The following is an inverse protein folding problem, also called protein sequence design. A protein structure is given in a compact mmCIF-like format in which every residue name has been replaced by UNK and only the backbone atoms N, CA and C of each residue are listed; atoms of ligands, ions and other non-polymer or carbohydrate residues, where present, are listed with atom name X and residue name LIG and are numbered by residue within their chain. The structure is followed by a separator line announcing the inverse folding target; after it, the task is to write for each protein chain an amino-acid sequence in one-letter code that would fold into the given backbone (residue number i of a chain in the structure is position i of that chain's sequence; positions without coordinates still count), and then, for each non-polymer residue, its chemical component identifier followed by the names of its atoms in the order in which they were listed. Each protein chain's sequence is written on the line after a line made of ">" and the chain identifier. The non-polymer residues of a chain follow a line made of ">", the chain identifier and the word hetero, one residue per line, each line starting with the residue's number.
data_IF_855270038168
#
_entry.id   IF_855270038168
#
_cell.length_a   1.000
_cell.length_b   1.000
_cell.length_c   1.000
_cell.angle_alpha   90.00
_cell.angle_beta   90.00
_cell.angle_gamma   90.00
#
_symmetry.space_group_name_H-M   'P 1'
#
loop_
_entity.id
_entity.type
_entity.pdbx_description
1 polymer ?
#
# COMPACT_ATOMS: atom_id res chain seq x y z
N UNK A 1 9.76 8.42 -34.50
CA UNK A 1 8.87 7.14 -33.17
C UNK A 1 7.96 7.99 -32.68
N UNK A 2 6.77 7.97 -32.55
CA UNK A 2 6.10 8.58 -31.33
C UNK A 2 6.39 8.09 -30.03
N UNK A 3 6.41 9.25 -29.46
CA UNK A 3 6.80 8.98 -27.70
C UNK A 3 6.04 8.28 -26.91
N UNK A 4 6.09 7.14 -26.45
CA UNK A 4 5.25 6.39 -25.42
C UNK A 4 4.87 6.54 -24.54
N UNK A 5 3.38 7.45 -24.47
CA UNK A 5 3.15 7.48 -23.11
C UNK A 5 3.05 6.65 -22.34
N UNK A 6 3.50 6.88 -20.88
CA UNK A 6 3.38 5.76 -19.18
C UNK A 6 2.92 6.38 -18.38
N UNK A 7 1.51 5.78 -17.99
CA UNK A 7 0.53 6.27 -17.26
C UNK A 7 0.75 5.37 -15.80
N UNK A 8 1.29 6.06 -14.72
CA UNK A 8 1.65 5.28 -13.66
C UNK A 8 0.20 5.38 -12.80
N UNK A 9 0.11 4.57 -11.59
CA UNK A 9 -0.98 4.23 -10.75
C UNK A 9 0.17 3.71 -9.55
N UNK A 10 -0.35 4.46 -8.28
CA UNK A 10 0.09 3.72 -7.20
C UNK A 10 -0.91 2.69 -6.10
N UNK A 11 -1.15 1.53 -5.94
CA UNK A 11 -2.62 0.82 -5.40
C UNK A 11 -2.08 -0.35 -4.78
N UNK A 12 -2.99 -0.73 -4.03
CA UNK A 12 -3.55 -1.95 -3.07
C UNK A 12 -4.17 -2.94 -3.65
N UNK A 13 -5.27 -2.57 -4.30
CA UNK A 13 -5.79 -3.03 -4.60
C UNK A 13 -6.66 -4.39 -4.10
N UNK A 14 -7.26 -4.41 -2.39
CA UNK A 14 -7.83 -4.85 -1.74
C UNK A 14 -9.38 -5.53 -1.34
N UNK A 15 -9.90 -6.72 -2.13
CA UNK A 15 -9.76 -6.79 -3.57
C UNK A 15 -9.38 -5.79 -4.81
N UNK A 16 -9.11 -6.54 -5.94
CA UNK A 16 -9.22 -5.67 -7.01
C UNK A 16 -10.91 -5.48 -7.23
N UNK A 17 -11.37 -4.21 -7.74
CA UNK A 17 -13.16 -4.26 -7.62
C UNK A 17 -13.57 -2.88 -8.64
N UNK A 18 -14.66 -3.39 -8.56
CA UNK A 18 -15.33 -2.36 -10.32
C UNK A 18 -15.28 -1.36 -10.42
N UNK A 19 -14.87 -0.50 -9.12
CA UNK A 19 -13.96 0.85 -8.78
C UNK A 19 -12.49 1.17 -9.39
N UNK A 20 -11.52 0.23 -9.06
CA UNK A 20 -10.48 0.04 -9.58
C UNK A 20 -10.28 0.35 -11.35
N UNK A 21 -11.20 -1.37 -11.72
CA UNK A 21 -11.59 -1.20 -13.24
C UNK A 21 -12.24 0.05 -13.78
N UNK A 22 -13.17 0.54 -13.27
CA UNK A 22 -13.52 2.37 -13.92
C UNK A 22 -12.32 2.99 -14.01
N UNK A 23 -11.68 2.96 -12.81
CA UNK A 23 -10.20 3.78 -13.22
C UNK A 23 -9.16 3.78 -14.17
N UNK A 24 -9.15 2.40 -14.23
CA UNK A 24 -8.43 2.25 -15.82
C UNK A 24 -9.12 2.02 -16.62
N UNK A 25 -10.44 2.26 -16.71
CA UNK A 25 -10.99 2.31 -18.30
C UNK A 25 -11.09 4.22 -18.40
N UNK A 26 -10.94 4.98 -17.37
CA UNK A 26 -11.10 5.92 -17.60
C UNK A 26 -9.61 6.59 -17.78
N UNK A 27 -8.55 6.37 -17.30
CA UNK A 27 -6.92 6.34 -17.68
C UNK A 27 -6.79 5.73 -19.56
N UNK A 28 -7.60 4.84 -19.90
CA UNK A 28 -7.67 4.10 -21.00
C UNK A 28 -8.04 4.86 -22.28
N UNK A 29 -9.60 6.00 -21.50
CA UNK A 29 -10.60 6.61 -22.31
C UNK A 29 -9.69 8.04 -22.77
N UNK A 30 -8.99 8.75 -21.35
CA UNK A 30 -7.91 10.07 -21.82
C UNK A 30 -7.11 9.65 -22.65
N UNK A 31 -5.83 8.63 -22.00
CA UNK A 31 -4.73 7.47 -22.81
C UNK A 31 -5.14 6.70 -23.64
N UNK A 32 -5.36 6.96 -24.83
CA UNK A 32 -5.96 5.25 -25.46
C UNK A 32 -4.86 4.52 -25.38
N UNK A 33 -3.15 5.15 -25.82
CA UNK A 33 -2.09 4.49 -26.14
C UNK A 33 -0.99 4.18 -25.15
N UNK A 34 -1.61 4.77 -24.00
CA UNK A 34 -0.46 4.96 -22.57
C UNK A 34 0.02 3.10 -21.95
N UNK A 35 1.50 2.99 -21.83
CA UNK A 35 1.57 1.65 -21.21
C UNK A 35 0.63 2.22 -19.73
N UNK A 36 0.10 1.46 -19.28
CA UNK A 36 -0.17 1.67 -17.79
C UNK A 36 0.36 0.82 -17.07
N UNK A 37 0.83 1.44 -16.02
CA UNK A 37 1.98 0.44 -15.26
C UNK A 37 1.35 1.05 -13.43
N UNK A 38 1.64 -0.12 -12.93
CA UNK A 38 0.60 -0.25 -11.25
C UNK A 38 2.37 -0.58 -10.60
N UNK A 39 2.48 0.35 -9.57
CA UNK A 39 3.24 0.43 -8.28
C UNK A 39 2.19 0.00 -7.10
N UNK A 40 2.38 -1.29 -7.00
CA UNK A 40 1.08 -2.48 -6.01
C UNK A 40 1.76 -2.63 -4.65
N UNK A 41 1.09 -1.83 -3.67
CA UNK A 41 1.57 -2.68 -2.41
C UNK A 41 1.47 -4.19 -2.28
N UNK A 42 2.60 -5.01 -1.31
CA UNK A 42 2.80 -6.57 -1.71
C UNK A 42 1.67 -6.72 -0.92
N UNK A 43 2.32 -8.12 0.25
CA UNK A 43 1.56 -8.54 1.03
C UNK A 43 0.88 -8.37 2.56
N UNK A 44 1.26 -7.24 2.76
CA UNK A 44 0.79 -6.00 3.27
C UNK A 44 0.92 -4.94 3.30
N UNK A 45 0.11 -4.14 3.75
CA UNK A 45 -0.25 -2.63 3.53
C UNK A 45 -0.24 -1.58 3.83
N UNK A 46 -0.22 -0.03 3.25
CA UNK A 46 -0.10 1.18 3.96
C UNK A 46 -0.55 1.16 5.64
N UNK A 47 -1.50 0.76 5.71
CA UNK A 47 -2.29 1.01 6.82
C UNK A 47 -1.89 -0.28 7.74
N UNK A 48 -1.05 -0.85 7.54
CA UNK A 48 -0.55 -1.94 8.49
C UNK A 48 -1.37 -2.79 8.24
N UNK A 49 -2.23 -3.06 7.54
CA UNK A 49 -3.14 -4.54 6.87
C UNK A 49 -2.57 -5.80 6.54
N UNK A 50 -2.84 -6.67 6.72
CA UNK A 50 -2.76 -7.93 5.27
C UNK A 50 -3.19 -7.71 3.83
N UNK A 51 -3.10 -7.77 3.25
CA UNK A 51 -4.02 -7.79 1.56
C UNK A 51 -5.09 -9.38 1.62
N UNK A 52 -5.94 -8.95 1.82
CA UNK A 52 -7.19 -9.82 1.54
C UNK A 52 -6.72 -11.27 0.88
N UNK A 53 -6.14 -11.09 -0.14
CA UNK A 53 -5.52 -11.83 -1.31
C UNK A 53 -3.95 -11.64 -1.75
N UNK A 54 -3.51 -12.38 -2.18
CA UNK A 54 -1.97 -12.25 -2.35
C UNK A 54 -1.83 -11.72 -3.14
N UNK A 55 -0.53 -10.94 -3.26
CA UNK A 55 0.46 -9.84 -4.46
C UNK A 55 0.17 -10.53 -6.02
N UNK A 56 0.06 -11.77 -6.06
CA UNK A 56 0.69 -12.34 -7.84
C UNK A 56 -0.89 -12.57 -7.67
N UNK A 57 -2.09 -13.07 -7.02
CA UNK A 57 -3.47 -12.89 -7.49
C UNK A 57 -3.93 -11.52 -7.59
N UNK A 58 -3.41 -10.45 -7.19
CA UNK A 58 -3.83 -8.91 -7.40
C UNK A 58 -2.92 -8.70 -8.86
N UNK A 59 -2.07 -9.05 -8.70
CA UNK A 59 -1.36 -8.61 -9.63
C UNK A 59 -1.95 -8.81 -11.51
N UNK A 60 -2.08 -10.10 -11.33
CA UNK A 60 -3.06 -11.05 -12.16
C UNK A 60 -4.09 -10.44 -12.60
N UNK A 61 -5.14 -9.82 -11.44
CA UNK A 61 -6.30 -9.32 -12.14
C UNK A 61 -6.01 -7.81 -12.35
N UNK A 62 -4.71 -7.40 -12.29
CA UNK A 62 -4.47 -5.83 -12.60
C UNK A 62 -4.13 -6.16 -13.74
N UNK A 63 -3.35 -7.00 -14.33
CA UNK A 63 -3.24 -6.92 -15.87
C UNK A 63 -3.95 -7.43 -16.46
N UNK A 64 -5.35 -8.36 -16.46
CA UNK A 64 -6.31 -8.79 -17.00
C UNK A 64 -7.25 -8.04 -17.21
N UNK A 65 -7.51 -7.00 -16.51
CA UNK A 65 -8.06 -6.00 -16.26
C UNK A 65 -7.52 -4.69 -17.14
N UNK A 66 -6.02 -4.79 -17.86
CA UNK A 66 -5.64 -3.56 -19.08
C UNK A 66 -4.55 -3.07 -18.38
N UNK A 67 -3.60 -3.34 -17.42
CA UNK A 67 -2.78 -2.87 -16.51
C UNK A 67 -1.82 -3.83 -17.59
N UNK A 68 -0.37 -2.63 -17.89
CA UNK A 68 0.45 -3.52 -18.77
C UNK A 68 1.67 -3.95 -18.05
N UNK A 69 2.32 -3.16 -16.95
CA UNK A 69 3.22 -3.82 -16.03
C UNK A 69 2.78 -3.48 -14.48
N UNK A 70 3.03 -4.39 -13.43
CA UNK A 70 3.05 -4.69 -12.27
C UNK A 70 4.57 -4.67 -11.20
N UNK A 71 4.57 -3.47 -11.19
CA UNK A 71 6.04 -3.16 -9.97
C UNK A 71 5.17 -3.82 -8.55
N UNK A 72 6.26 -4.84 -7.67
CA UNK A 72 5.77 -4.58 -6.25
C UNK A 72 6.39 -3.28 -5.10
N UNK A 73 5.64 -2.30 -4.66
CA UNK A 73 6.22 -1.67 -3.46
C UNK A 73 6.43 -2.44 -2.02
N UNK A 74 8.22 -2.29 -1.95
CA UNK A 74 8.61 -3.06 -1.35
C UNK A 74 8.48 -2.64 0.08
N UNK A 75 8.18 -3.61 1.27
CA UNK A 75 7.46 -3.31 2.32
C UNK A 75 8.09 -3.04 3.00
N UNK A 76 9.33 -1.98 3.51
CA UNK A 76 9.69 -0.91 3.70
C UNK A 76 9.44 0.38 3.32
N UNK A 77 8.84 0.05 2.17
CA UNK A 77 8.06 1.55 1.64
C UNK A 77 6.87 1.18 1.73
N UNK A 78 6.31 0.63 1.65
CA UNK A 78 4.58 -0.17 1.34
C UNK A 78 3.96 0.33 3.18
N UNK A 79 4.69 -0.35 4.19
CA UNK A 79 4.13 0.00 5.57
C UNK A 79 4.53 0.93 6.33
N UNK A 80 4.15 2.00 6.09
CA UNK A 80 4.62 3.34 6.09
C UNK A 80 3.55 4.67 6.30
N UNK A 81 3.90 5.74 7.29
CA UNK A 81 3.10 6.86 6.83
C UNK A 81 2.81 7.33 5.59
N UNK A 82 1.47 7.73 4.96
CA UNK A 82 1.46 8.73 3.97
C UNK A 82 2.68 9.32 2.92
N UNK A 83 3.20 10.12 3.46
CA UNK A 83 4.49 10.99 2.88
C UNK A 83 5.69 9.73 2.73
N UNK A 84 5.98 9.01 3.68
CA UNK A 84 6.95 7.44 3.22
C UNK A 84 6.44 6.87 2.34
N UNK A 85 5.33 6.70 2.25
CA UNK A 85 4.78 5.82 1.51
C UNK A 85 4.54 6.28 -0.24
N UNK A 86 4.50 7.40 0.02
CA UNK A 86 4.08 8.44 -1.61
C UNK A 86 6.20 8.40 -1.75
N UNK A 87 6.73 8.80 -1.03
CA UNK A 87 8.06 8.45 -1.23
C UNK A 87 8.72 7.81 -1.92
N UNK A 88 8.67 6.46 -1.42
CA UNK A 88 8.97 5.22 -2.15
C UNK A 88 8.08 4.98 -3.38
N UNK A 89 6.66 4.97 -3.23
CA UNK A 89 6.27 4.75 -4.57
C UNK A 89 6.63 5.63 -5.41
N UNK A 90 7.17 7.21 -5.74
CA UNK A 90 7.36 8.28 -6.48
C UNK A 90 8.58 7.59 -6.71
N UNK A 91 9.55 7.46 -5.85
CA UNK A 91 11.09 6.74 -6.42
C UNK A 91 10.67 5.92 -7.19
N UNK A 92 10.05 4.75 -7.25
CA UNK A 92 10.02 3.46 -8.11
C UNK A 92 9.35 4.17 -9.40
N UNK A 93 8.41 5.14 -9.54
CA UNK A 93 7.49 5.71 -10.72
C UNK A 93 8.41 6.53 -11.44
N UNK A 94 9.73 7.52 -11.08
CA UNK A 94 10.24 8.41 -11.99
C UNK A 94 11.34 7.05 -12.65
N UNK A 95 12.26 5.99 -11.83
CA UNK A 95 12.90 5.12 -12.24
C UNK A 95 12.13 4.04 -13.52
N UNK A 96 10.79 3.76 -13.25
CA UNK A 96 9.74 3.32 -14.39
C UNK A 96 9.90 4.27 -15.68
N UNK A 97 10.29 5.79 -15.47
CA UNK A 97 10.13 6.75 -16.69
C UNK A 97 8.53 7.25 -16.75
N UNK A 98 8.10 7.43 -15.86
CA UNK A 98 6.15 7.32 -15.47
C UNK A 98 6.11 8.99 -16.10
N UNK A 99 5.46 9.53 -17.18
CA UNK A 99 5.09 10.52 -17.89
C UNK A 99 3.93 11.09 -16.88
N UNK A 100 2.94 10.36 -16.43
CA UNK A 100 1.83 11.10 -15.77
C UNK A 100 1.54 10.09 -14.96
N UNK A 101 1.02 10.21 -13.62
CA UNK A 101 0.48 9.95 -12.13
C UNK A 101 -0.81 10.06 -12.34
N UNK A 102 -1.54 8.93 -12.07
CA UNK A 102 -3.23 8.79 -11.89
C UNK A 102 -3.51 8.66 -11.03
N UNK A 103 -4.40 9.04 -9.88
CA UNK A 103 -5.06 8.67 -8.54
C UNK A 103 -5.84 9.07 -8.72
N UNK A 104 -7.30 8.76 -7.72
CA UNK A 104 -8.66 9.29 -7.28
C UNK A 104 -8.47 10.41 -6.24
N UNK A 105 -8.73 11.42 -6.56
CA UNK A 105 -8.99 12.59 -5.21
C UNK A 105 -10.87 12.96 -5.27
N UNK A 106 -11.06 12.98 -3.86
CA UNK A 106 -12.33 13.55 -3.72
C UNK A 106 -12.51 15.18 -4.20
N UNK A 107 -11.29 15.47 -4.49
CA UNK A 107 -11.35 16.94 -4.69
C UNK A 107 -10.67 17.14 -6.28
N UNK A 108 -10.78 16.39 -7.18
CA UNK A 108 -10.21 16.34 -8.57
C UNK A 108 -9.31 17.67 -9.02
N UNK A 109 -10.10 18.94 -8.69
CA UNK A 109 -9.80 20.02 -9.36
C UNK A 109 -8.47 21.18 -8.32
N UNK A 110 -8.03 20.38 -7.33
CA UNK A 110 -6.82 20.70 -6.36
C UNK A 110 -6.03 21.00 -7.33
N UNK A 111 -5.20 21.66 -7.24
CA UNK A 111 -3.58 21.92 -7.70
C UNK A 111 -2.92 21.38 -6.79
N UNK A 112 -2.62 20.30 -6.60
CA UNK A 112 -1.86 19.61 -5.35
C UNK A 112 -0.46 19.85 -5.58
N UNK A 113 0.04 20.01 -6.73
CA UNK A 113 1.65 20.67 -6.76
C UNK A 113 1.35 22.09 -6.18
N UNK A 114 0.88 22.99 -6.72
CA UNK A 114 0.54 24.28 -5.98
C UNK A 114 0.68 24.27 -4.68
N UNK A 115 0.07 23.34 -3.70
CA UNK A 115 -0.21 22.92 -2.55
C UNK A 115 0.77 22.48 -1.85
N UNK A 116 1.72 21.44 -2.46
CA UNK A 116 2.61 20.84 -2.35
C UNK A 116 3.71 21.99 -2.17
N UNK A 117 4.16 22.79 -2.84
CA UNK A 117 4.82 23.56 -2.84
C UNK A 117 4.69 25.14 -1.89
N UNK A 118 3.37 25.06 -1.36
CA UNK A 118 3.04 25.58 -0.07
C UNK A 118 3.53 25.51 1.05
N UNK A 119 3.51 24.15 0.84
CA UNK A 119 3.50 23.29 2.29
C UNK A 119 5.00 22.71 2.41
N UNK A 120 5.53 22.70 1.67
CA UNK A 120 7.01 22.24 1.48
C UNK A 120 8.13 22.34 2.81
N UNK A 121 7.72 23.74 3.28
CA UNK A 121 8.59 23.96 4.60
C UNK A 121 7.63 23.89 5.74
N UNK A 122 6.09 23.45 5.94
CA UNK A 122 5.25 23.44 6.69
C UNK A 122 6.08 22.04 7.88
N UNK A 123 6.15 22.25 8.69
CA UNK A 123 6.70 21.34 10.29
C UNK A 123 5.39 21.52 10.94
N UNK A 124 4.83 20.73 11.70
CA UNK A 124 3.89 20.72 12.92
C UNK A 124 4.08 21.39 13.84
N UNK A 125 3.85 22.40 14.37
CA UNK A 125 4.45 23.04 16.07
C UNK A 125 4.41 22.50 16.59
N UNK A 126 5.07 21.57 17.58
CA UNK A 126 4.99 20.44 18.71
C UNK A 126 4.97 21.05 20.04
N UNK A 127 5.00 22.09 19.80
CA UNK A 127 4.43 23.17 21.38
C UNK A 127 3.19 22.47 22.06
N UNK A 128 2.30 21.88 21.23
CA UNK A 128 1.31 21.12 22.22
C UNK A 128 1.25 19.85 22.26
N UNK A 129 1.66 19.59 23.43
CA UNK A 129 1.85 18.26 24.11
C UNK A 129 0.75 17.50 24.03
N UNK A 130 -0.78 17.64 23.59
CA UNK A 130 -1.55 17.13 23.96
C UNK A 130 -2.15 16.42 22.63
N UNK A 131 -2.15 16.63 20.86
CA UNK A 131 -2.08 16.05 19.79
C UNK A 131 -1.29 15.11 19.43
N UNK A 132 -2.10 14.65 17.94
CA UNK A 132 -0.81 13.68 17.63
C UNK A 132 -0.03 14.30 15.95
N UNK A 133 0.94 13.74 16.00
CA UNK A 133 1.93 14.27 14.71
C UNK A 133 0.72 14.73 13.47
N UNK A 134 0.06 13.91 13.11
CA UNK A 134 -0.66 14.00 11.98
C UNK A 134 -2.15 15.24 11.91
N UNK A 135 -2.44 15.06 13.07
CA UNK A 135 -3.38 16.40 13.70
C UNK A 135 -2.34 17.93 13.71
N UNK A 136 -1.05 17.98 14.19
CA UNK A 136 -0.58 19.28 14.65
C UNK A 136 0.24 19.19 12.89
N UNK A 137 0.30 18.08 12.26
CA UNK A 137 0.58 18.53 10.55
C UNK A 137 -0.41 19.31 9.88
N UNK A 138 -1.78 18.38 9.93
CA UNK A 138 -2.81 18.88 9.33
C UNK A 138 -3.67 20.31 9.23
N UNK A 139 -3.52 20.77 10.66
CA UNK A 139 -3.62 22.02 10.79
C UNK A 139 -2.51 23.31 10.11
N UNK A 140 -1.33 22.88 10.59
CA UNK A 140 -0.49 23.65 10.22
C UNK A 140 -0.48 23.19 8.44
N UNK A 141 -0.83 22.41 7.81
CA UNK A 141 -1.21 22.40 6.03
C UNK A 141 -2.70 23.43 5.70
N UNK A 142 -3.72 23.39 6.92
CA UNK A 142 -4.70 23.94 6.60
C UNK A 142 -4.39 25.61 6.64
N UNK A 143 -3.66 26.06 7.45
CA UNK A 143 -3.25 27.46 7.95
C UNK A 143 -2.84 27.98 6.56
N UNK A 144 -1.77 26.99 5.67
CA UNK A 144 -0.83 27.82 5.00
C UNK A 144 -1.69 27.63 3.63
N UNK A 145 -3.16 26.61 3.69
CA UNK A 145 -3.52 26.24 2.56
C UNK A 145 -5.11 27.34 2.30
N UNK A 146 -5.47 27.39 3.65
CA UNK A 146 -6.48 28.12 3.44
C UNK A 146 -7.50 27.05 3.91
N UNK A 147 -7.55 26.69 3.64
CA UNK A 147 -8.89 24.75 3.41
C UNK A 147 -8.11 24.05 4.24
N UNK A 148 -8.99 22.87 4.62
CA UNK A 148 -8.92 21.49 5.19
C UNK A 148 -8.20 20.58 3.87
N UNK A 149 -7.53 19.99 4.05
CA UNK A 149 -7.26 19.13 3.16
C UNK A 149 -7.21 17.42 3.56
N UNK A 150 -8.52 16.95 4.40
CA UNK A 150 -8.42 15.83 5.34
C UNK A 150 -9.05 14.75 5.10
N UNK A 151 -9.27 14.96 3.17
CA UNK A 151 -9.84 13.73 3.10
C UNK A 151 -8.57 12.64 2.53
N UNK A 152 -9.27 10.71 2.37
CA UNK A 152 -8.18 10.38 2.63
C UNK A 152 -7.28 10.20 1.26
N UNK A 153 -7.94 10.15 0.43
CA UNK A 153 -7.60 10.48 -1.17
C UNK A 153 -6.78 11.81 -1.00
N UNK A 154 -7.23 12.51 -1.23
CA UNK A 154 -6.81 13.87 -1.58
C UNK A 154 -5.11 14.13 -0.46
N UNK A 155 -5.22 13.58 0.52
CA UNK A 155 -3.93 13.83 1.89
C UNK A 155 -3.20 13.03 1.06
N UNK A 156 -3.53 11.61 0.58
CA UNK A 156 -2.32 10.85 -0.46
C UNK A 156 -2.29 11.47 -1.47
N UNK A 157 -2.88 12.35 -2.21
CA UNK A 157 -2.95 13.32 -3.89
C UNK A 157 -1.68 14.10 -3.46
N UNK A 158 -1.64 14.64 -2.07
CA UNK A 158 -0.84 16.21 -1.51
C UNK A 158 0.29 15.27 -1.28
N UNK A 159 0.59 14.16 -0.28
CA UNK A 159 1.82 13.61 -0.70
C UNK A 159 2.53 12.88 -1.59
N UNK A 160 1.96 12.57 -2.83
CA UNK A 160 2.97 12.30 -3.86
C UNK A 160 3.48 13.26 -4.92
N UNK A 161 2.38 14.59 -4.72
CA UNK A 161 2.95 16.18 -4.70
C UNK A 161 4.24 16.50 -4.13
N UNK A 162 4.42 16.09 -2.77
CA UNK A 162 5.38 16.60 -1.98
C UNK A 162 6.45 15.75 -2.68
N UNK A 163 6.19 14.40 -2.60
CA UNK A 163 7.08 13.44 -3.10
C UNK A 163 7.92 13.57 -4.57
N UNK A 164 6.99 14.01 -5.26
CA UNK A 164 7.16 14.38 -6.80
C UNK A 164 8.14 15.49 -6.87
N UNK A 165 7.71 16.82 -5.82
CA UNK A 165 8.77 17.81 -5.79
C UNK A 165 10.02 17.34 -5.25
N UNK A 166 9.88 16.71 -3.91
CA UNK A 166 11.26 16.37 -3.23
C UNK A 166 12.20 15.38 -4.22
N UNK A 167 11.72 14.43 -4.78
CA UNK A 167 12.95 13.69 -5.77
C UNK A 167 13.24 13.95 -7.15
N UNK A 168 12.74 15.49 -7.55
CA UNK A 168 12.65 16.28 -8.93
C UNK A 168 12.48 15.58 -10.04
N UNK A 169 10.93 14.32 -9.36
CA UNK A 169 10.77 13.46 -10.56
C UNK A 169 9.46 14.49 -11.62
N UNK A 170 10.30 14.00 -13.09
CA UNK A 170 9.35 14.54 -14.06
C UNK A 170 8.36 13.96 -14.14
N UNK A 171 7.42 13.86 -13.68
CA UNK A 171 6.18 12.99 -13.62
C UNK A 171 4.70 14.51 -13.56
N UNK A 172 4.00 14.32 -14.22
CA UNK A 172 2.72 15.35 -14.40
C UNK A 172 1.33 14.32 -13.12
N UNK A 173 1.35 15.03 -12.96
CA UNK A 173 -0.19 14.58 -11.68
C UNK A 173 -1.71 14.86 -13.05
N UNK A 174 -2.05 13.36 -12.80
CA UNK A 174 -3.57 13.65 -13.28
C UNK A 174 -4.35 13.07 -12.41
N UNK A 175 -5.00 14.45 -11.26
CA UNK A 175 -6.25 13.49 -10.26
C UNK A 175 -7.27 13.10 -11.03
N UNK A 176 -7.60 12.14 -10.46
CA UNK A 176 -9.77 11.96 -11.28
C UNK A 176 -10.64 11.84 -10.38
N UNK A 177 -11.43 12.25 -10.16
CA UNK A 177 -12.93 12.62 -9.38
C UNK A 177 -13.62 10.86 -8.78
N UNK A 178 -13.48 10.83 -7.74
CA UNK A 178 -13.97 9.77 -7.47
C UNK A 178 -15.24 9.16 -7.44
N UNK A 179 -15.94 7.93 -8.08
CA UNK A 179 -17.44 7.89 -7.96
C UNK A 179 -17.58 6.73 -6.97
N UNK A 180 -18.26 6.73 -6.28
CA UNK A 180 -19.07 5.80 -5.36
C UNK A 180 -18.79 6.31 -3.98
N UNK A 181 -19.54 5.01 -3.11
CA UNK A 181 -19.57 5.35 -1.98
C UNK A 181 -18.24 6.37 -1.28
N UNK A 182 -18.60 6.96 -0.06
CA UNK A 182 -17.82 8.08 0.90
C UNK A 182 -16.49 6.68 1.90
N UNK A 183 -15.25 7.08 1.85
CA UNK A 183 -14.40 6.80 2.18
C UNK A 183 -14.34 5.40 3.44
N UNK A 184 -15.92 5.57 4.59
CA UNK A 184 -16.22 5.06 5.45
C UNK A 184 -17.49 3.94 5.32
N UNK A 185 -17.99 4.30 4.10
CA UNK A 185 -19.37 3.38 3.74
C UNK A 185 -18.93 2.03 3.96
N UNK A 186 -19.20 1.40 5.25
CA UNK A 186 -19.04 -0.58 5.42
C UNK A 186 -20.18 -1.04 4.92
N UNK A 187 -20.91 -0.35 4.64
CA UNK A 187 -22.68 -1.28 3.86
C UNK A 187 -21.98 -1.84 2.12
N UNK A 188 -22.98 -2.43 1.52
CA UNK A 188 -22.40 -2.87 0.03
C UNK A 188 -23.95 -1.74 -0.37
N UNK A 189 -24.01 -0.68 -0.97
CA UNK A 189 -24.61 0.12 -1.89
C UNK A 189 -25.33 -0.73 -2.74
N UNK A 190 -27.00 -0.53 -2.47
CA UNK A 190 -27.67 -1.57 -2.97
C UNK A 190 -28.03 -0.95 -4.11
N UNK A 191 -28.32 -1.18 -5.55
CA UNK A 191 -28.46 -1.15 -7.17
C UNK A 191 -26.87 -0.26 -7.56
N UNK A 192 -26.06 -0.82 -6.85
CA UNK A 192 -24.84 0.18 -7.38
C UNK A 192 -23.89 -0.88 -7.36
N UNK A 193 -22.64 -1.03 -8.70
CA UNK A 193 -21.78 -1.85 -8.94
C UNK A 193 -20.26 -1.31 -8.28
N UNK A 194 -20.06 -0.52 -7.64
CA UNK A 194 -19.38 0.38 -7.19
C UNK A 194 -19.04 0.25 -5.68
N UNK A 195 -18.50 -0.22 -4.91
CA UNK A 195 -18.24 -0.14 -3.66
C UNK A 195 -16.87 -0.16 -2.76
N UNK A 196 -16.30 0.48 -2.06
CA UNK A 196 -15.14 0.56 -1.02
C UNK A 196 -14.66 -0.67 -0.68
N UNK A 197 -13.33 -1.18 -1.01
CA UNK A 197 -12.78 -2.02 -0.40
C UNK A 197 -12.82 -2.77 0.64
N UNK A 198 -13.27 -1.55 1.66
CA UNK A 198 -13.44 -2.32 3.05
C UNK A 198 -15.05 -2.71 3.33
N UNK A 199 -15.69 -2.30 2.42
CA UNK A 199 -16.96 -2.71 2.73
C UNK A 199 -17.36 -3.97 1.76
N UNK A 200 -16.65 -4.54 0.50
CA UNK A 200 -16.03 -5.73 -0.15
C UNK A 200 -15.63 -6.75 1.06
N UNK A 201 -14.37 -6.51 1.26
CA UNK A 201 -13.91 -6.92 2.52
C UNK A 201 -14.78 -7.70 4.19
N UNK A 202 -15.24 -6.73 4.52
CA UNK A 202 -17.13 -7.21 5.90
C UNK A 202 -17.59 -8.08 4.87
N UNK A 203 -18.50 -7.71 3.97
CA UNK A 203 -19.52 -8.73 3.29
C UNK A 203 -18.87 -9.91 2.67
N UNK A 204 -18.04 -10.20 2.31
CA UNK A 204 -17.03 -11.17 2.52
C UNK A 204 -16.79 -12.01 3.64
N UNK A 205 -16.41 -11.41 4.50
CA UNK A 205 -16.28 -11.80 5.76
C UNK A 205 -17.79 -13.10 6.12
N UNK A 206 -18.53 -12.55 5.88
CA UNK A 206 -19.56 -12.95 6.08
C UNK A 206 -20.78 -13.92 5.15
N UNK A 207 -20.52 -13.51 3.72
CA UNK A 207 -20.87 -14.42 2.37
C UNK A 207 -20.03 -13.68 1.29
N UNK A 208 -19.05 -14.97 0.75
CA UNK A 208 -18.73 -14.50 -0.78
C UNK A 208 -19.15 -14.42 -1.84
N UNK A 209 -20.30 -14.76 -1.81
CA UNK A 209 -21.30 -14.23 -3.08
C UNK A 209 -22.02 -13.07 -2.90
N UNK A 210 -21.90 -12.45 -1.96
CA UNK A 210 -23.04 -11.16 -1.80
C UNK A 210 -21.44 -10.36 -2.63
N UNK A 211 -20.67 -9.99 -2.78
CA UNK A 211 -19.51 -9.19 -3.50
C UNK A 211 -18.96 -9.46 -4.83
N UNK A 212 -19.90 -10.34 -5.42
CA UNK A 212 -19.82 -10.74 -6.06
C UNK A 212 -20.17 -9.72 -8.05
N UNK A 213 -21.03 -9.00 -7.33
CA UNK A 213 -21.55 -7.54 -7.79
C UNK A 213 -20.38 -6.31 -8.15
N UNK A 214 -19.92 -6.54 -7.58
CA UNK A 214 -18.72 -5.66 -7.03
C UNK A 214 -16.97 -5.96 -7.21
N UNK A 215 -17.09 -6.98 -7.93
CA UNK A 215 -15.97 -7.77 -8.69
C UNK A 215 -15.74 -7.49 -10.43
N UNK A 216 -15.13 -7.30 -10.84
CA UNK A 216 -14.61 -7.77 -12.05
C UNK A 216 -14.74 -9.25 -12.51
N UNK A 217 -15.16 -9.68 -13.89
CA UNK A 217 -15.27 -11.23 -13.58
C UNK A 217 -13.88 -11.72 -13.59
N UNK A 218 -12.93 -10.89 -14.45
CA UNK A 218 -11.71 -11.69 -13.74
C UNK A 218 -10.79 -11.27 -12.55
N UNK A 219 -11.74 -11.08 -11.77
CA UNK A 219 -11.20 -10.97 -10.39
C UNK A 219 -12.22 -11.95 -9.40
N UNK A 220 -13.63 -12.32 -9.94
CA UNK A 220 -14.39 -13.19 -9.72
C UNK A 220 -13.59 -14.67 -8.45
N UNK A 221 -12.63 -15.42 -9.11
CA UNK A 221 -12.21 -16.43 -8.67
C UNK A 221 -11.81 -16.41 -7.26
N UNK A 222 -11.72 -15.07 -6.57
CA UNK A 222 -11.13 -15.17 -5.05
C UNK A 222 -12.28 -15.53 -4.34
N UNK A 223 -13.32 -15.53 -4.77
CA UNK A 223 -14.27 -15.85 -3.73
C UNK A 223 -14.52 -17.79 -3.56
N UNK A 224 -13.30 -18.38 -3.94
CA UNK A 224 -13.09 -19.50 -3.96
C UNK A 224 -12.14 -19.76 -2.60
N UNK A 225 -11.93 -18.96 -2.38
CA UNK A 225 -12.13 -18.48 -0.50
C UNK A 225 -12.98 -18.13 0.10
N UNK A 226 -13.69 -19.05 1.18
CA UNK A 226 -14.87 -18.61 2.19
C UNK A 226 -14.87 -17.30 2.84
N UNK A 227 -13.25 -16.89 2.76
CA UNK A 227 -13.43 -15.68 3.54
C UNK A 227 -12.10 -14.99 3.35
N UNK A 228 -11.63 -13.32 3.12
CA UNK A 228 -10.58 -12.97 3.18
C UNK A 228 -9.42 -12.79 4.06
N UNK A 229 -8.23 -12.57 3.58
CA UNK A 229 -7.21 -12.33 4.44
C UNK A 229 -7.60 -11.35 5.80
N UNK A 230 -7.08 -11.77 6.90
CA UNK A 230 -7.27 -10.29 7.88
C UNK A 230 -6.44 -10.89 8.75
N UNK A 231 -6.10 -9.34 10.09
CA UNK A 231 -5.64 -9.69 10.98
C UNK A 231 -6.10 -11.24 11.93
N UNK A 232 -6.96 -11.61 11.89
CA UNK A 232 -7.20 -12.39 12.38
C UNK A 232 -6.83 -13.92 12.41
N UNK A 233 -5.99 -13.96 11.08
CA UNK A 233 -5.31 -15.07 10.57
C UNK A 233 -3.68 -14.99 11.33
N UNK A 234 -3.21 -13.95 11.51
CA UNK A 234 -2.09 -14.17 11.63
C UNK A 234 -1.32 -13.50 12.90
N UNK A 235 -2.82 -13.01 13.73
CA UNK A 235 -2.70 -12.71 15.56
C UNK A 235 -2.11 -13.86 15.89
N UNK A 236 -2.65 -15.11 15.65
CA UNK A 236 -1.82 -16.05 16.96
C UNK A 236 0.04 -15.76 16.69
N UNK A 237 0.01 -15.74 15.53
CA UNK A 237 1.74 -15.41 14.93
C UNK A 237 2.50 -14.15 15.85
N UNK A 238 1.65 -12.83 15.30
CA UNK A 238 1.74 -11.92 16.16
C UNK A 238 1.87 -11.56 17.46
N UNK A 239 0.65 -11.98 18.14
CA UNK A 239 0.85 -12.81 19.61
C UNK A 239 1.84 -13.49 20.65
N UNK A 240 2.34 -14.76 19.54
CA UNK A 240 3.43 -15.29 19.75
C UNK A 240 4.39 -14.57 19.77
N UNK A 241 5.01 -13.71 19.44
CA UNK A 241 6.22 -12.98 19.14
C UNK A 241 5.84 -11.92 20.01
N UNK A 242 4.84 -11.28 20.11
CA UNK A 242 4.51 -10.50 21.17
C UNK A 242 5.01 -11.47 22.61
N UNK A 243 4.64 -12.16 23.11
CA UNK A 243 5.25 -12.81 24.33
C UNK A 243 6.63 -13.49 24.65
N UNK A 244 7.20 -13.75 23.45
CA UNK A 244 8.41 -14.35 23.76
C UNK A 244 9.50 -13.14 23.39
N UNK A 245 9.03 -12.10 22.41
CA UNK A 245 10.08 -11.21 22.20
C UNK A 245 11.01 -10.40 23.66
N UNK A 246 12.14 -10.50 23.93
CA UNK A 246 12.61 -9.76 25.07
C UNK A 246 12.15 -7.88 24.56
N UNK A 247 12.11 -7.28 25.77
CA UNK A 247 11.89 -5.65 25.35
C UNK A 247 12.98 -4.96 25.04
N UNK A 248 14.43 -5.61 24.86
CA UNK A 248 15.31 -5.15 24.50
C UNK A 248 15.46 -5.20 23.00
N UNK A 249 14.71 -6.52 22.19
CA UNK A 249 14.50 -6.62 21.21
C UNK A 249 13.59 -5.85 20.37
N UNK A 250 12.31 -5.93 21.06
CA UNK A 250 11.53 -4.87 20.49
C UNK A 250 11.59 -3.54 20.76
N UNK A 251 12.59 -2.52 21.14
CA UNK A 251 12.90 -1.30 20.66
C UNK A 251 13.96 -1.66 19.79
N UNK A 252 14.51 -2.19 19.45
CA UNK A 252 15.40 -2.24 18.03
C UNK A 252 14.53 -2.40 16.83
N UNK A 253 12.92 -2.66 16.54
CA UNK A 253 12.51 -2.89 15.56
C UNK A 253 11.96 -1.13 15.07
N UNK A 254 11.94 -1.38 13.98
CA UNK A 254 11.92 -0.04 13.08
C UNK A 254 10.43 0.61 13.52
N UNK A 255 10.33 1.91 13.95
CA UNK A 255 8.76 2.93 14.24
C UNK A 255 8.48 2.45 15.76
N UNK A 256 9.11 1.72 16.52
CA UNK A 256 8.81 1.25 17.78
C UNK A 256 9.92 1.87 18.92
N UNK A 257 8.81 3.09 19.45
CA UNK A 257 9.37 4.46 20.02
C UNK A 257 8.57 4.82 20.71
N UNK A 258 9.00 5.63 22.18
CA UNK A 258 8.24 6.22 22.60
C UNK A 258 7.50 5.80 23.90
N UNK A 259 8.08 4.60 24.26
CA UNK A 259 7.18 3.52 25.05
C UNK A 259 6.34 3.06 24.55
N UNK A 260 6.02 2.95 23.16
CA UNK A 260 5.17 1.95 23.00
C UNK A 260 5.07 0.37 23.29
N UNK A 261 6.09 -0.38 23.61
CA UNK A 261 6.99 -1.32 23.45
C UNK A 261 6.19 -1.65 25.29
N UNK A 262 5.74 -0.58 25.86
CA UNK A 262 5.38 -1.51 27.18
C UNK A 262 3.95 -1.30 27.01
N UNK A 263 3.28 -0.55 26.41
CA UNK A 263 1.66 -0.60 26.56
C UNK A 263 1.49 -1.67 26.09
N UNK A 264 2.03 -1.98 24.43
CA UNK A 264 1.82 -3.81 23.66
C UNK A 264 1.74 -4.77 24.32
N UNK A 265 2.57 -4.48 25.71
CA UNK A 265 2.88 -6.08 26.42
C UNK A 265 1.79 -5.97 27.53
N UNK A 266 2.03 -4.63 28.04
CA UNK A 266 0.94 -4.63 29.22
C UNK A 266 -0.67 -4.84 28.71
N UNK A 267 -1.43 -4.10 27.76
CA UNK A 267 -2.37 -4.40 27.56
C UNK A 267 -2.30 -5.85 27.11
N UNK A 268 -1.36 -6.78 26.31
CA UNK A 268 -1.86 -7.89 25.78
C UNK A 268 -1.53 -8.75 27.74
N UNK A 269 -1.11 -8.59 28.55
CA UNK A 269 -1.16 -9.40 29.36
C UNK A 269 -2.48 -9.08 29.89
N UNK A 270 -2.96 -7.77 31.01
CA UNK A 270 -4.50 -8.08 31.05
C UNK A 270 -5.51 -8.26 29.91
N UNK A 271 -5.27 -8.67 28.82
CA UNK A 271 -6.43 -9.22 28.09
C UNK A 271 -6.73 -10.72 28.89
N UNK A 272 -8.26 -10.04 28.99
CA UNK A 272 -9.17 -11.19 29.52
C UNK A 272 -10.35 -11.19 28.89
N UNK A 273 -11.05 -11.17 27.03
CA UNK A 273 -11.44 -11.68 26.82
C UNK A 273 -11.37 -12.52 25.61
N UNK A 274 -12.88 -13.02 25.37
CA UNK A 274 -12.73 -14.51 24.72
C UNK A 274 -13.97 -14.29 23.85
N UNK A 275 -13.39 -14.64 22.25
CA UNK A 275 -11.97 -15.12 21.64
C UNK A 275 -11.59 -13.59 21.81
N UNK A 276 -9.82 -13.63 21.98
CA UNK A 276 -9.09 -12.55 21.66
C UNK A 276 -8.87 -12.79 20.63
N UNK A 277 -8.98 -11.28 19.90
CA UNK A 277 -8.84 -11.20 18.37
C UNK A 277 -7.80 -10.28 18.51
N UNK A 278 -7.62 -9.75 17.34
CA UNK A 278 -6.38 -8.84 17.01
C UNK A 278 -7.42 -7.09 17.18
N UNK A 279 -8.38 -7.14 17.06
CA UNK A 279 -9.24 -5.84 16.59
C UNK A 279 -9.50 -5.39 18.48
N UNK A 280 -9.71 -6.57 18.93
CA UNK A 280 -9.62 -6.19 20.76
C UNK A 280 -8.11 -6.01 21.21
N UNK A 281 -7.60 -6.20 21.25
CA UNK A 281 -6.43 -5.92 21.71
C UNK A 281 -6.03 -4.71 21.32
N UNK A 282 -5.95 -4.61 19.65
CA UNK A 282 -5.45 -3.18 19.15
C UNK A 282 -6.47 -2.18 19.84
N UNK A 283 -7.66 -1.77 20.02
CA UNK A 283 -8.80 -1.30 20.84
C UNK A 283 -8.32 -0.98 22.23
N UNK A 284 -7.57 -1.83 23.30
CA UNK A 284 -7.11 -1.62 24.50
C UNK A 284 -5.29 -0.67 24.43
N UNK A 285 -4.69 -0.79 23.32
CA UNK A 285 -3.61 -0.62 22.97
C UNK A 285 -3.62 0.97 22.92
N UNK A 286 -4.78 1.46 21.81
CA UNK A 286 -5.24 2.68 21.59
C UNK A 286 -5.00 3.64 22.66
N UNK A 287 -4.31 4.66 22.01
CA UNK A 287 -4.40 6.07 23.05
C UNK A 287 -4.67 7.72 22.16
N UNK A 288 -4.83 8.50 22.79
CA UNK A 288 -4.86 9.60 21.95
C UNK A 288 -3.37 9.93 21.20
N UNK A 289 -2.28 9.31 21.71
CA UNK A 289 -0.78 9.60 21.11
C UNK A 289 -0.68 8.69 20.25
N UNK A 290 -1.57 7.69 20.04
CA UNK A 290 -1.07 6.63 18.83
C UNK A 290 -2.36 6.27 18.37
N UNK A 291 -2.38 6.19 16.58
CA UNK A 291 -3.45 6.18 15.86
C UNK A 291 -3.22 4.77 15.83
N UNK A 292 -5.07 4.76 14.93
CA UNK A 292 -5.09 2.86 14.49
C UNK A 292 -4.03 2.17 13.62
N UNK A 293 -4.53 3.53 12.80
CA UNK A 293 -2.88 3.05 11.61
C UNK A 293 -1.76 3.05 12.41
N UNK A 294 -1.49 3.98 12.93
CA UNK A 294 0.70 3.44 13.34
C UNK A 294 -0.19 2.25 14.19
N UNK A 295 -0.89 1.79 14.96
CA UNK A 295 -0.16 0.68 15.99
C UNK A 295 -0.66 -0.61 14.51
N UNK A 296 -1.20 -0.49 14.06
CA UNK A 296 -1.27 -1.70 13.07
C UNK A 296 -0.27 -1.63 11.93
N UNK A 297 0.43 -0.67 11.60
CA UNK A 297 1.81 -0.72 10.92
C UNK A 297 2.88 -1.09 11.66
N UNK A 298 2.77 -0.78 12.75
CA UNK A 298 3.89 -1.37 13.95
C UNK A 298 3.65 -3.02 14.51
N UNK A 299 2.30 -3.64 14.15
CA UNK A 299 1.81 -5.10 14.02
C UNK A 299 2.29 -5.58 13.49
N UNK A 300 2.53 -5.06 11.74
CA UNK A 300 2.86 -5.84 11.05
C UNK A 300 4.33 -5.74 10.77
N UNK A 301 5.37 -4.66 11.55
CA UNK A 301 7.12 -4.64 11.63
C UNK A 301 7.44 -5.33 12.89
N UNK A 302 6.58 -5.64 13.92
CA UNK A 302 6.87 -6.71 15.26
C UNK A 302 6.53 -7.98 14.09
N UNK A 303 5.46 -8.52 13.87
CA UNK A 303 5.04 -9.95 13.14
C UNK A 303 6.07 -9.92 11.83
N UNK A 304 6.61 -8.94 10.89
CA UNK A 304 7.89 -8.98 10.28
C UNK A 304 9.32 -8.78 11.16
N UNK A 305 9.36 -8.54 12.21
CA UNK A 305 10.40 -8.50 12.89
C UNK A 305 11.64 -7.53 12.04
N UNK A 306 10.92 -6.41 11.53
CA UNK A 306 11.75 -5.99 10.72
C UNK A 306 12.35 -4.53 11.70
N UNK A 307 13.58 -4.73 11.90
CA UNK A 307 14.84 -3.69 12.89
C UNK A 307 14.90 -2.23 11.80
N UNK A 308 15.34 -1.53 12.43
CA UNK A 308 15.66 -0.10 11.85
C UNK A 308 16.31 0.35 11.01
N UNK A 309 17.26 -1.00 11.25
CA UNK A 309 18.76 -1.26 10.47
C UNK A 309 18.40 -1.64 8.76
N UNK A 310 17.67 -2.72 8.82
CA UNK A 310 16.98 -3.40 7.84
C UNK A 310 16.56 -2.88 7.07
N UNK A 311 15.55 -1.87 7.52
CA UNK A 311 14.43 -0.62 6.95
C UNK A 311 14.96 0.72 6.11
N UNK A 312 16.24 0.97 6.68
CA UNK A 312 17.22 1.81 6.16
C UNK A 312 18.24 1.59 5.14
N UNK A 313 18.24 0.06 5.20
CA UNK A 313 19.16 -0.11 3.85
C UNK A 313 18.34 -0.68 2.79
N UNK A 314 17.75 -0.83 3.49
CA UNK A 314 16.43 -1.39 1.83
C UNK A 314 15.71 0.18 1.69
N UNK A 315 15.90 1.14 1.69
CA UNK A 315 15.98 2.56 1.16
C UNK A 315 17.13 3.22 0.86
N UNK A 316 18.12 2.17 1.05
CA UNK A 316 19.68 2.85 0.63
C UNK A 316 19.74 1.74 -0.83
N UNK A 317 19.39 0.87 -0.48
CA UNK A 317 19.57 0.15 -1.85
C UNK A 317 18.07 -0.86 -2.57
N UNK A 318 17.45 0.16 -3.34
CA UNK A 318 16.07 0.48 -4.02
C UNK A 318 16.23 -0.65 -5.18
N UNK A 319 14.86 -1.73 -5.58
CA UNK A 319 14.81 -2.27 -6.54
C UNK A 319 13.83 -2.17 -6.98
N UNK A 320 13.18 -2.76 -8.53
CA UNK A 320 12.55 -2.49 -9.17
C UNK A 320 11.90 -4.24 -9.01
N UNK A 321 10.61 -4.68 -8.33
CA UNK A 321 10.64 -6.31 -8.43
C UNK A 321 8.89 -6.29 -9.01
N UNK A 322 9.20 -7.40 -10.17
CA UNK A 322 8.40 -7.29 -11.56
C UNK A 322 7.56 -8.23 -10.79
N UNK A 323 6.12 -8.11 -10.59
CA UNK A 323 5.20 -9.52 -10.69
C UNK A 323 4.28 -9.58 -11.60
N UNK A 324 4.41 -8.71 -13.03
CA UNK A 324 4.06 -9.27 -14.21
C UNK A 324 3.54 -8.28 -15.08
N UNK A 325 3.59 -8.37 -16.76
CA UNK A 325 3.74 -7.63 -17.40
C UNK A 325 2.99 -8.19 -18.27
N UNK A 326 2.64 -7.21 -19.97
CA UNK A 326 2.12 -7.87 -20.95
C UNK A 326 3.29 -7.68 -21.87
N UNK A 327 2.68 -7.66 -23.23
CA UNK A 327 3.97 -7.33 -24.56
C UNK A 327 4.46 -5.62 -24.69
N UNK A 328 3.19 -5.07 -23.88
CA UNK A 328 3.42 -3.24 -23.81
C UNK A 328 4.51 -2.81 -22.32
N UNK A 329 4.04 -3.78 -21.56
CA UNK A 329 5.09 -3.72 -20.09
C UNK A 329 6.44 -4.61 -20.21
N UNK A 330 6.69 -5.33 -21.41
CA UNK A 330 7.90 -5.76 -21.70
C UNK A 330 9.10 -4.99 -22.40
N UNK A 331 7.93 -3.99 -23.34
CA UNK A 331 9.06 -3.16 -24.25
C UNK A 331 9.25 -2.03 -23.42
N UNK A 332 8.47 -1.89 -22.12
CA UNK A 332 8.43 -0.48 -21.50
C UNK A 332 9.95 -1.00 -20.49
N UNK A 333 10.06 -2.58 -20.16
CA UNK A 333 11.22 -2.72 -19.27
C UNK A 333 12.09 -3.07 -19.55
N UNK A 334 12.28 -3.36 -21.40
CA UNK A 334 13.23 -3.62 -21.49
C UNK A 334 14.21 -1.94 -22.03
N UNK A 335 13.45 -0.80 -21.80
CA UNK A 335 13.76 0.66 -22.26
C UNK A 335 14.28 0.98 -20.73
N UNK A 336 13.80 0.45 -19.87
CA UNK A 336 14.45 1.00 -18.51
C UNK A 336 15.39 0.48 -18.09
N UNK A 337 15.49 -0.88 -18.47
CA UNK A 337 16.71 -1.67 -18.09
C UNK A 337 18.16 -1.00 -18.59
N UNK A 338 18.31 -0.35 -19.89
CA UNK A 338 19.27 0.12 -20.49
C UNK A 338 20.09 1.14 -19.61
N UNK A 339 18.70 1.97 -18.64
CA UNK A 339 19.21 3.54 -17.86
C UNK A 339 18.91 3.15 -16.94
N UNK A 340 18.33 2.40 -16.10
CA UNK A 340 18.01 1.93 -14.96
C UNK A 340 18.90 1.92 -14.10
N UNK A 341 19.40 3.09 -12.61
CA UNK A 341 20.32 2.69 -11.90
C UNK A 341 19.61 1.58 -10.50
N UNK A 342 18.96 0.81 -10.86
CA UNK A 342 18.15 -0.19 -9.86
C UNK A 342 17.93 -1.18 -10.25
N UNK A 343 18.42 -2.56 -9.90
CA UNK A 343 18.62 -3.67 -10.29
C UNK A 343 17.13 -4.58 -10.28
N UNK A 344 16.54 -4.69 -11.63
CA UNK A 344 14.97 -4.95 -11.98
C UNK A 344 14.72 -6.44 -11.96
N UNK A 345 13.97 -7.37 -10.71
CA UNK A 345 14.17 -8.54 -10.09
C UNK A 345 13.21 -9.01 -10.45
N UNK A 346 13.29 -9.93 -11.89
CA UNK A 346 11.64 -11.13 -12.13
C UNK A 346 12.20 -12.39 -11.54
N UNK A 347 12.81 -12.76 -11.14
CA UNK A 347 13.16 -14.25 -10.48
C UNK A 347 14.27 -13.85 -8.94
N UNK A 348 13.64 -14.17 -8.16
CA UNK A 348 14.51 -14.18 -7.10
C UNK A 348 15.66 -15.22 -7.07
N UNK A 349 16.74 -14.71 -7.07
CA UNK A 349 17.91 -15.68 -7.03
C UNK A 349 17.81 -15.99 -5.01
N UNK A 350 18.98 -16.58 -4.80
CA UNK A 350 19.44 -16.74 -3.53
C UNK A 350 20.23 -15.61 -2.85
N UNK A 351 21.23 -14.61 -3.54
CA UNK A 351 21.37 -13.51 -3.24
C UNK A 351 21.27 -12.35 -2.97
N UNK A 352 19.60 -12.39 -4.03
CA UNK A 352 18.64 -11.15 -3.57
C UNK A 352 17.94 -11.39 -2.71
N UNK A 353 17.58 -12.74 -1.93
CA UNK A 353 16.63 -13.20 -0.73
C UNK A 353 17.79 -12.93 0.36
N UNK A 354 18.94 -13.34 0.47
CA UNK A 354 19.53 -13.06 1.42
C UNK A 354 20.02 -11.46 1.28
N UNK A 355 20.43 -10.65 0.41
CA UNK A 355 20.66 -9.21 0.41
C UNK A 355 19.50 -7.65 0.48
N UNK A 356 19.34 -7.31 -1.09
CA UNK A 356 18.24 -6.22 -1.12
C UNK A 356 16.81 -6.45 -0.88
N UNK A 357 16.65 -7.96 -1.29
CA UNK A 357 15.17 -8.20 -1.04
C UNK A 357 15.06 -9.10 0.02
N UNK A 358 15.41 -8.72 1.27
CA UNK A 358 15.10 -9.83 2.14
C UNK A 358 14.17 -9.35 3.24
N UNK A 359 14.04 -8.07 3.10
CA UNK A 359 12.68 -7.88 3.80
C UNK A 359 11.56 -8.17 3.22
N UNK A 360 11.47 -8.25 1.73
CA UNK A 360 9.94 -8.61 0.68
C UNK A 360 9.86 -10.63 0.72
N UNK A 361 10.79 -10.69 1.08
CA UNK A 361 11.02 -12.20 0.94
C UNK A 361 10.51 -12.87 2.69
N UNK A 362 11.37 -12.21 3.27
CA UNK A 362 10.44 -12.34 4.92
C UNK A 362 8.91 -11.99 5.09
N UNK A 363 8.45 -11.17 4.13
CA UNK A 363 7.30 -10.39 4.28
C UNK A 363 6.25 -11.68 3.35
N UNK A 364 6.54 -12.36 2.23
CA UNK A 364 6.59 -13.31 1.79
C UNK A 364 5.93 -14.88 2.30
N UNK A 365 7.44 -14.93 3.14
CA UNK A 365 7.53 -16.42 4.07
C UNK A 365 5.98 -15.74 4.71
N UNK A 366 6.11 -15.47 5.63
CA UNK A 366 5.04 -15.46 6.73
C UNK A 366 3.65 -15.12 5.85
N UNK A 367 3.91 -14.43 5.16
CA UNK A 367 2.54 -14.80 4.37
C UNK A 367 1.79 -15.65 3.92
N UNK A 368 3.11 -16.28 3.28
CA UNK A 368 2.53 -17.95 3.27
C UNK A 368 1.69 -19.27 3.39
N UNK A 369 2.40 -18.45 5.29
CA UNK A 369 1.87 -19.63 6.06
C UNK A 369 -0.08 -19.20 6.42
N UNK A 370 -0.44 -18.41 5.79
CA UNK A 370 -2.07 -18.13 5.61
C UNK A 370 -2.23 -18.56 4.48
N UNK A 371 -1.21 -17.97 3.25
CA UNK A 371 -2.35 -18.49 2.38
C UNK A 371 -1.80 -19.61 1.67
N UNK A 372 -1.07 -20.51 2.11
CA UNK A 372 -0.56 -21.66 1.56
C UNK A 372 0.20 -21.90 0.49
N UNK A 373 0.33 -20.60 -0.24
CA UNK A 373 1.67 -20.43 -1.66
C UNK A 373 2.77 -19.66 -1.30
N UNK A 374 3.44 -20.17 -1.73
CA UNK A 374 5.53 -19.84 -1.93
C UNK A 374 5.05 -18.37 -2.37
N UNK A 375 5.61 -16.99 -2.34
CA UNK A 375 5.45 -15.98 -2.50
C UNK A 375 6.69 -15.40 -3.41
N UNK A 376 7.71 -15.75 -2.86
CA UNK A 376 8.64 -15.37 -3.89
C UNK A 376 9.37 -16.22 -4.66
N UNK A 377 10.15 -17.45 -3.92
CA UNK A 377 11.36 -18.01 -4.44
C UNK A 377 10.74 -18.90 -5.81
N UNK A 378 11.39 -18.95 -6.86
CA UNK A 378 11.23 -19.78 -8.03
C UNK A 378 9.74 -19.10 -8.56
N UNK A 379 9.22 -18.18 -8.31
CA UNK A 379 7.91 -17.48 -8.71
C UNK A 379 8.52 -16.73 -10.30
N UNK A 380 8.09 -16.94 -11.28
CA UNK A 380 8.40 -15.87 -12.17
C UNK A 380 7.41 -14.78 -12.39
N UNK A 381 7.45 -13.57 -13.03
CA UNK A 381 6.51 -13.15 -13.24
C UNK A 381 5.27 -13.32 -14.16
N UNK A 382 4.42 -12.86 -14.03
CA UNK A 382 2.73 -13.28 -14.31
C UNK A 382 3.22 -12.80 -15.77
N UNK A 383 3.12 -13.09 -17.00
CA UNK A 383 3.17 -12.77 -18.35
C UNK A 383 1.61 -12.91 -19.17
N UNK A 384 1.52 -12.17 -19.87
CA UNK A 384 -0.12 -11.86 -20.47
C UNK A 384 0.29 -11.84 -21.85
N UNK A 385 0.54 -12.78 -22.84
CA UNK A 385 0.30 -12.18 -24.19
C UNK A 385 -0.61 -11.54 -24.76
N UNK A 386 -0.59 -10.44 -24.59
CA UNK A 386 -1.69 -9.10 -25.61
C UNK A 386 -1.19 -7.97 -25.98
#
# INVERSE_FOLDING_TARGET
>A
MKKMTVVGIIAEYNPFHNGHLYQLQTIRRHFPKAVIVVVMSGNFLERGEPACVDKWTRAKQALAAGVNLVIELPVAYCVQPADRFADGAIKLLKELRIDYLAFGAEHADYDFLAMAKKVQRVHGDFRQFNESYAAAYQRAVTDKLGHSVDQPNDLLGLAYAKAILANQAAIKIWPMQRIGAAYHEQQLPAGQAIASASAIRRAWQHDPHKIVPYLPATSRTIIQRKQPVSWDDFWPLLRYQLLVTPLARLRQLYDVTAGVEYRLLQQLEFLNDSPITFETWLKKVKTKRYTYTHLSRLAVIILLQLTSQEVEQQWQQPYLRILGFDTAGQRLLHCVKKNSLWPLIAKVSQDEKNGIMQNDYKAGRVYATIWHEQQDLKRSPIILDR
#
